data_IF_502072285534
#
_entry.id   IF_502072285534
#
_cell.length_a   1.000
_cell.length_b   1.000
_cell.length_c   1.000
_cell.angle_alpha   90.00
_cell.angle_beta   90.00
_cell.angle_gamma   90.00
#
_symmetry.space_group_name_H-M   'P 1'
#
loop_
_entity.id
_entity.type
_entity.pdbx_description
1 polymer ?
#
# COMPACT_ATOMS: atom_id res chain seq x y z
N UNK A 1 -3.75 -33.62 41.69
CA UNK A 1 -4.93 -31.98 41.29
C UNK A 1 -4.19 -30.75 40.70
N UNK A 2 -2.91 -31.22 39.81
CA UNK A 2 -2.28 -30.71 38.74
C UNK A 2 -2.46 -30.26 37.37
N UNK A 3 -2.72 -31.83 36.85
CA UNK A 3 -3.34 -32.15 35.58
C UNK A 3 -4.17 -31.10 34.55
N UNK A 4 -5.68 -30.99 35.94
CA UNK A 4 -6.62 -29.91 35.25
C UNK A 4 -5.88 -28.29 35.44
N UNK A 5 -4.99 -28.09 35.77
CA UNK A 5 -4.23 -26.44 35.89
C UNK A 5 -3.51 -26.52 34.11
N UNK A 6 -2.79 -27.51 34.00
CA UNK A 6 -2.12 -27.51 32.65
C UNK A 6 -2.82 -27.74 31.83
N UNK A 7 -3.95 -28.77 32.30
CA UNK A 7 -5.11 -28.65 30.72
C UNK A 7 -5.55 -27.21 30.35
N UNK A 8 -5.91 -26.17 31.19
CA UNK A 8 -6.44 -25.08 31.45
C UNK A 8 -5.61 -23.78 30.59
N UNK A 9 -4.35 -24.35 30.81
CA UNK A 9 -3.24 -22.83 30.79
C UNK A 9 -2.91 -23.49 28.82
N UNK A 10 -2.89 -24.85 28.89
CA UNK A 10 -2.49 -25.16 27.30
C UNK A 10 -3.79 -24.57 26.19
N UNK A 11 -5.10 -24.79 26.30
CA UNK A 11 -6.33 -24.90 26.06
C UNK A 11 -6.38 -22.72 26.19
N UNK A 12 -5.83 -22.16 27.43
CA UNK A 12 -5.70 -20.95 26.34
C UNK A 12 -4.64 -19.98 26.23
N UNK A 13 -3.28 -20.87 25.65
CA UNK A 13 -2.28 -20.77 24.80
C UNK A 13 -2.54 -20.89 23.46
N UNK A 14 -3.36 -21.93 23.15
CA UNK A 14 -3.80 -22.59 21.50
C UNK A 14 -4.55 -21.46 21.21
N UNK A 15 -6.09 -20.96 22.42
CA UNK A 15 -6.47 -19.47 21.92
C UNK A 15 -5.74 -18.57 21.19
N UNK A 16 -4.91 -17.95 22.28
CA UNK A 16 -3.90 -16.97 22.17
C UNK A 16 -3.48 -16.76 20.51
N UNK A 17 -2.86 -18.47 20.84
CA UNK A 17 -1.87 -18.48 19.24
C UNK A 17 -2.98 -18.43 18.03
N UNK A 18 -3.90 -19.36 18.34
CA UNK A 18 -5.14 -19.21 16.95
C UNK A 18 -4.89 -17.25 16.77
N UNK A 19 -5.80 -16.42 17.47
CA UNK A 19 -5.87 -15.39 17.63
C UNK A 19 -5.25 -14.54 17.05
N UNK A 20 -4.01 -14.57 17.35
CA UNK A 20 -2.79 -14.18 16.80
C UNK A 20 -2.44 -14.20 15.39
N UNK A 21 -2.50 -15.59 14.91
CA UNK A 21 -2.46 -16.45 13.63
C UNK A 21 -3.31 -15.62 12.83
N UNK A 22 -4.40 -15.74 12.89
CA UNK A 22 -5.72 -14.82 12.55
C UNK A 22 -5.46 -13.12 12.50
N UNK A 23 -4.93 -12.82 13.70
CA UNK A 23 -4.81 -11.28 13.22
C UNK A 23 -3.77 -10.72 11.86
N UNK A 24 -2.52 -11.59 12.09
CA UNK A 24 -1.01 -11.56 11.25
C UNK A 24 -1.86 -11.70 9.96
N UNK A 25 -2.64 -12.74 9.44
CA UNK A 25 -3.37 -13.28 8.55
C UNK A 25 -4.02 -12.05 8.21
N UNK A 26 -5.20 -11.56 8.95
CA UNK A 26 -5.65 -10.45 8.42
C UNK A 26 -5.09 -9.18 7.69
N UNK A 27 -4.41 -9.22 8.56
CA UNK A 27 -3.30 -7.98 7.86
C UNK A 27 -2.56 -8.10 6.90
N UNK A 28 -2.02 -9.09 6.56
CA UNK A 28 -1.35 -9.56 5.33
C UNK A 28 -2.30 -9.35 4.22
N UNK A 29 -3.60 -10.27 4.37
CA UNK A 29 -4.53 -10.19 3.32
C UNK A 29 -4.95 -8.92 2.79
N UNK A 30 -5.35 -7.80 3.97
CA UNK A 30 -5.83 -6.17 3.53
C UNK A 30 -4.42 -5.14 2.69
N UNK A 31 -3.05 -5.71 3.32
CA UNK A 31 -2.19 -5.06 2.89
C UNK A 31 -1.77 -5.29 1.51
N UNK A 32 -1.64 -6.93 1.23
CA UNK A 32 -1.51 -7.24 -0.36
C UNK A 32 -2.99 -7.14 -1.05
N UNK A 33 -3.83 -7.02 -0.92
CA UNK A 33 -4.75 -6.39 -1.54
C UNK A 33 -5.10 -4.76 -1.70
N UNK A 34 -5.01 -4.41 -0.98
CA UNK A 34 -4.93 -2.48 -1.26
C UNK A 34 -3.64 -2.61 -1.89
N UNK A 35 -2.46 -2.77 -1.48
CA UNK A 35 -1.48 -3.08 -2.78
C UNK A 35 -1.78 -3.10 -4.55
N UNK A 36 -2.25 -4.28 -4.86
CA UNK A 36 -2.17 -4.71 -5.36
C UNK A 36 -3.76 -3.72 -6.39
N UNK A 37 -5.00 -3.16 -5.23
CA UNK A 37 -5.84 -2.61 -5.83
C UNK A 37 -5.41 -1.50 -6.18
N UNK A 38 -4.00 -0.32 -5.40
CA UNK A 38 -3.42 0.58 -5.91
C UNK A 38 -2.55 0.48 -7.16
N UNK A 39 -1.96 -0.31 -7.04
CA UNK A 39 -1.22 -0.64 -8.38
C UNK A 39 -2.56 -0.95 -9.84
N UNK A 40 -3.00 -1.30 -9.79
CA UNK A 40 -4.54 -1.67 -11.42
C UNK A 40 -5.00 0.07 -11.32
N UNK A 41 -5.18 0.62 -9.72
CA UNK A 41 -5.85 2.00 -10.17
C UNK A 41 -4.61 3.17 -10.54
N UNK A 42 -3.51 3.05 -9.78
CA UNK A 42 -2.35 3.73 -10.59
C UNK A 42 -1.92 3.81 -11.41
N UNK A 43 -2.12 2.28 -12.52
CA UNK A 43 -1.76 1.77 -13.81
C UNK A 43 -2.56 2.55 -14.60
N UNK A 44 -4.08 2.62 -13.92
CA UNK A 44 -5.28 2.83 -15.18
C UNK A 44 -5.21 4.27 -15.04
N UNK A 45 -5.51 5.19 -13.88
CA UNK A 45 -5.46 6.43 -13.99
C UNK A 45 -3.98 7.15 -14.81
N UNK A 46 -2.69 6.53 -14.33
CA UNK A 46 -1.75 6.90 -15.03
C UNK A 46 -1.92 6.82 -16.54
N UNK A 47 -2.46 5.82 -17.33
CA UNK A 47 -2.69 5.74 -18.95
C UNK A 47 -3.53 6.50 -19.20
N UNK A 48 -4.42 6.70 -18.64
CA UNK A 48 -5.59 7.63 -18.88
C UNK A 48 -5.33 9.12 -19.19
N UNK A 49 -4.74 9.36 -18.18
CA UNK A 49 -3.84 10.75 -17.95
C UNK A 49 -2.89 11.13 -19.23
N UNK A 50 -1.76 10.25 -19.69
CA UNK A 50 -0.93 10.01 -20.20
C UNK A 50 -1.52 10.08 -21.60
N UNK A 51 -2.70 9.47 -21.94
CA UNK A 51 -3.95 9.38 -23.02
C UNK A 51 -4.80 10.46 -23.32
N UNK A 52 -4.72 11.44 -22.19
CA UNK A 52 -5.83 12.11 -22.14
C UNK A 52 -4.68 14.09 -22.69
N UNK A 53 -3.64 13.82 -22.14
CA UNK A 53 -2.16 14.73 -22.52
C UNK A 53 -1.51 14.07 -23.84
N UNK A 54 -1.76 13.21 -24.77
CA UNK A 54 -1.27 12.51 -25.67
C UNK A 54 0.45 12.53 -25.61
N UNK A 55 0.70 11.95 -24.38
CA UNK A 55 2.11 11.72 -24.15
C UNK A 55 2.56 10.33 -24.39
N UNK A 56 1.31 9.26 -24.29
CA UNK A 56 1.85 7.89 -24.32
C UNK A 56 0.60 7.17 -24.13
N UNK A 57 0.04 6.40 -25.69
CA UNK A 57 -1.85 5.65 -25.69
C UNK A 57 -1.32 3.91 -24.62
N UNK A 58 0.00 3.95 -24.55
CA UNK A 58 0.32 2.30 -24.39
C UNK A 58 0.62 2.11 -22.78
N UNK A 59 -0.44 1.07 -22.24
CA UNK A 59 -0.35 0.39 -21.01
C UNK A 59 1.13 0.00 -20.83
N UNK A 60 2.02 -0.08 -21.34
CA UNK A 60 3.30 -0.74 -20.96
C UNK A 60 4.20 0.07 -20.30
N UNK A 61 4.12 1.66 -21.11
CA UNK A 61 4.72 2.92 -19.43
C UNK A 61 4.17 2.75 -18.69
N UNK A 62 2.87 3.08 -18.88
CA UNK A 62 2.23 3.44 -17.11
C UNK A 62 2.64 2.11 -16.00
N UNK A 63 2.66 0.93 -17.03
CA UNK A 63 2.81 -0.16 -15.94
C UNK A 63 4.32 0.15 -15.69
N UNK A 64 5.04 0.13 -16.39
CA UNK A 64 6.57 0.16 -15.92
C UNK A 64 6.58 1.06 -14.83
N UNK A 65 6.37 2.32 -14.75
CA UNK A 65 6.19 3.26 -14.07
C UNK A 65 6.20 3.10 -12.86
N UNK A 66 4.35 2.56 -12.97
CA UNK A 66 3.20 1.93 -11.18
C UNK A 66 4.09 0.57 -11.05
N UNK A 67 4.62 -0.23 -11.60
CA UNK A 67 5.42 -0.77 -11.35
C UNK A 67 6.64 -0.95 -10.02
N UNK A 68 7.55 -0.35 -10.68
CA UNK A 68 8.99 0.24 -10.20
C UNK A 68 8.43 1.44 -8.57
N UNK A 69 7.49 1.56 -8.92
CA UNK A 69 6.99 2.94 -7.93
C UNK A 69 6.62 1.79 -6.49
N UNK A 70 5.33 0.65 -7.20
CA UNK A 70 5.07 0.07 -6.02
C UNK A 70 6.22 -0.62 -5.67
N UNK A 71 7.25 -1.42 -6.19
CA UNK A 71 8.40 -1.84 -5.87
C UNK A 71 9.51 -0.68 -4.64
N UNK A 72 9.28 0.01 -5.39
CA UNK A 72 9.92 1.34 -4.37
C UNK A 72 9.00 1.66 -3.24
N UNK A 73 7.96 1.91 -3.15
CA UNK A 73 7.04 1.60 -2.10
C UNK A 73 7.26 0.96 -0.96
N UNK A 74 7.21 -0.34 -1.88
CA UNK A 74 7.11 -1.55 -0.65
C UNK A 74 8.73 -1.52 0.11
N UNK A 75 9.63 -1.12 -0.38
CA UNK A 75 11.42 -1.51 0.34
C UNK A 75 11.31 0.10 0.68
N UNK A 76 10.90 1.14 0.66
CA UNK A 76 11.11 2.07 1.59
C UNK A 76 9.77 2.33 2.86
N UNK A 77 8.53 1.38 2.63
CA UNK A 77 7.83 1.03 3.76
C UNK A 77 8.17 -0.15 4.39
N UNK A 78 8.79 -0.99 3.97
CA UNK A 78 9.26 -2.30 4.89
C UNK A 78 10.69 -1.98 5.86
N UNK A 79 11.46 -1.03 4.97
CA UNK A 79 12.80 -0.10 5.88
C UNK A 79 12.13 0.57 6.66
N UNK A 80 11.35 1.63 6.55
CA UNK A 80 10.39 2.73 7.95
C UNK A 80 10.24 1.75 8.76
N UNK A 81 9.12 0.62 8.90
CA UNK A 81 8.66 0.12 9.24
C UNK A 81 9.72 -1.05 10.40
N UNK A 82 10.69 -1.13 9.58
CA UNK A 82 11.75 -1.55 10.45
C UNK A 82 12.57 -1.04 11.25
N UNK A 83 12.71 0.19 11.16
CA UNK A 83 13.88 0.90 11.82
C UNK A 83 13.17 2.20 12.23
N UNK A 84 12.50 2.64 11.77
CA UNK A 84 11.45 4.10 12.43
C UNK A 84 10.00 3.97 12.84
N UNK A 85 9.34 2.33 12.96
CA UNK A 85 8.03 2.04 13.46
C UNK A 85 6.90 2.93 12.00
N UNK A 86 5.98 2.54 12.50
CA UNK A 86 4.84 3.34 11.84
C UNK A 86 4.00 4.84 12.90
N UNK A 87 4.37 5.81 12.44
CA UNK A 87 4.09 7.13 12.82
C UNK A 87 4.20 8.48 11.60
N UNK A 88 2.58 8.98 12.24
CA UNK A 88 2.33 10.01 11.31
C UNK A 88 4.03 10.42 10.38
N UNK A 89 4.54 11.26 10.87
CA UNK A 89 5.82 11.76 10.41
C UNK A 89 6.60 10.80 9.27
N UNK A 90 6.46 9.35 9.47
CA UNK A 90 7.24 8.37 8.55
C UNK A 90 6.46 8.26 7.22
N UNK A 91 4.84 8.95 7.82
CA UNK A 91 3.84 8.40 6.24
C UNK A 91 4.21 9.76 5.48
N UNK A 92 4.48 11.24 5.89
CA UNK A 92 4.75 11.72 5.49
C UNK A 92 5.85 12.08 4.77
N UNK A 93 7.42 11.09 5.17
CA UNK A 93 8.46 11.02 4.53
C UNK A 93 8.08 9.92 3.34
N UNK A 94 7.59 9.24 3.62
CA UNK A 94 7.17 7.90 2.65
C UNK A 94 6.55 8.01 1.67
N UNK A 95 5.40 9.13 2.03
CA UNK A 95 4.88 10.30 0.75
C UNK A 95 5.59 11.02 -0.14
N UNK A 96 6.62 11.72 0.46
CA UNK A 96 7.46 12.67 0.01
C UNK A 96 8.46 11.94 -0.87
N UNK A 97 9.43 10.64 -0.64
CA UNK A 97 10.18 9.92 -1.11
C UNK A 97 9.26 9.44 -2.60
N UNK A 98 8.24 8.81 -2.41
CA UNK A 98 7.32 8.12 -3.51
C UNK A 98 6.97 9.57 -4.28
N UNK A 99 6.43 10.94 -4.13
CA UNK A 99 6.44 11.42 -5.04
C UNK A 99 7.63 12.31 -5.63
N UNK A 100 8.84 11.91 -4.85
CA UNK A 100 10.56 12.03 -5.85
C UNK A 100 10.61 10.65 -6.83
N UNK A 101 10.21 9.94 -6.20
CA UNK A 101 10.71 8.73 -6.98
C UNK A 101 9.52 8.55 -8.46
N UNK A 102 8.25 9.07 -8.05
CA UNK A 102 7.36 9.36 -9.40
C UNK A 102 8.09 10.26 -10.45
N UNK A 103 7.90 11.23 -9.50
CA UNK A 103 8.63 12.25 -10.33
C UNK A 103 9.91 12.24 -11.34
N UNK A 104 10.95 11.27 -11.14
CA UNK A 104 12.26 11.18 -11.89
C UNK A 104 11.71 10.09 -12.76
N UNK A 105 10.92 9.06 -12.22
CA UNK A 105 10.40 7.83 -13.16
C UNK A 105 9.89 8.64 -14.57
N UNK A 106 8.66 9.60 -14.30
CA UNK A 106 7.09 10.19 -14.98
C UNK A 106 8.69 11.00 -15.97
N UNK A 107 9.41 11.73 -15.65
CA UNK A 107 10.29 13.00 -16.47
C UNK A 107 11.03 12.25 -17.18
N UNK A 108 11.77 11.16 -16.47
CA UNK A 108 12.45 9.81 -17.82
C UNK A 108 11.69 9.20 -19.19
N UNK A 109 10.89 8.93 -18.46
CA UNK A 109 10.14 7.52 -18.92
C UNK A 109 9.07 8.83 -20.39
N UNK A 110 8.31 9.58 -19.91
CA UNK A 110 7.17 10.29 -20.64
C UNK A 110 8.10 10.91 -21.39
N UNK A 111 9.09 11.55 -21.07
CA UNK A 111 10.31 12.89 -21.28
C UNK A 111 9.33 14.45 -20.81
N UNK A 112 8.92 14.65 -20.03
CA UNK A 112 8.33 15.26 -19.70
C UNK A 112 9.18 16.59 -18.99
N UNK A 113 8.48 17.92 -19.32
CA UNK A 113 9.21 19.30 -18.26
C UNK A 113 9.02 18.79 -16.73
N UNK A 114 9.80 19.48 -15.77
CA UNK A 114 9.72 19.00 -14.96
C UNK A 114 8.56 19.53 -14.02
N UNK A 115 7.65 20.57 -14.32
CA UNK A 115 6.80 21.07 -13.85
C UNK A 115 5.48 20.31 -14.35
N UNK A 116 5.05 19.43 -15.17
CA UNK A 116 4.58 19.00 -16.02
C UNK A 116 4.40 17.34 -15.29
N UNK A 117 6.23 16.86 -15.27
CA UNK A 117 5.61 15.97 -14.17
C UNK A 117 5.57 15.79 -12.78
N UNK A 118 5.69 16.92 -12.18
CA UNK A 118 5.47 16.83 -10.86
C UNK A 118 4.15 17.22 -10.63
N UNK A 119 3.40 17.99 -11.32
CA UNK A 119 1.70 18.23 -11.23
C UNK A 119 1.07 16.95 -11.98
N UNK A 120 1.52 15.57 -12.38
CA UNK A 120 0.94 14.59 -12.18
C UNK A 120 1.03 13.65 -11.42
N UNK A 121 2.45 13.34 -10.79
CA UNK A 121 2.84 12.78 -9.82
C UNK A 121 2.18 13.29 -8.57
N UNK A 122 1.70 14.57 -8.30
CA UNK A 122 1.09 15.33 -7.00
C UNK A 122 -0.09 15.14 -7.26
N UNK A 123 -1.06 14.87 -8.38
CA UNK A 123 -2.67 14.52 -8.48
C UNK A 123 -2.86 13.18 -8.53
N UNK A 124 -2.12 12.06 -8.91
CA UNK A 124 -2.36 10.83 -8.61
C UNK A 124 -1.58 10.13 -7.89
N UNK A 125 -0.54 11.11 -6.75
CA UNK A 125 -0.76 10.53 -5.26
C UNK A 125 -1.83 11.13 -4.63
N UNK A 126 -2.43 11.99 -4.41
CA UNK A 126 -3.43 12.48 -3.86
C UNK A 126 -4.51 11.43 -4.15
N UNK A 127 -4.93 11.07 -5.56
CA UNK A 127 -5.95 10.38 -5.97
C UNK A 127 -5.51 8.76 -4.76
N UNK A 128 -4.37 8.33 -5.61
CA UNK A 128 -4.51 7.29 -4.71
C UNK A 128 -4.09 6.90 -3.28
N UNK A 129 -3.74 8.16 -2.78
CA UNK A 129 -3.69 8.80 -1.06
C UNK A 129 -5.50 8.17 -0.79
N UNK A 130 -6.20 9.11 -1.13
CA UNK A 130 -7.93 8.77 -0.72
C UNK A 130 -8.26 7.05 -0.95
N UNK A 131 -7.94 7.06 -2.21
CA UNK A 131 -8.31 5.10 -2.72
C UNK A 131 -7.82 4.34 -1.24
N UNK A 132 -6.68 4.58 -0.73
CA UNK A 132 -6.30 3.72 0.24
C UNK A 132 -6.55 4.22 1.40
N UNK A 133 -7.09 5.25 2.14
CA UNK A 133 -7.87 5.32 2.92
C UNK A 133 -9.27 4.54 2.83
N UNK A 134 -9.99 4.97 1.90
CA UNK A 134 -11.34 4.23 1.60
C UNK A 134 -10.96 2.73 1.75
N UNK A 135 -10.08 2.26 1.22
CA UNK A 135 -9.73 0.73 1.02
C UNK A 135 -9.16 0.37 2.70
N UNK A 136 -8.01 1.01 3.30
CA UNK A 136 -8.43 0.71 4.92
C UNK A 136 -9.06 0.84 5.33
N UNK A 137 -10.03 1.59 5.70
CA UNK A 137 -11.79 1.61 6.26
C UNK A 137 -12.44 -0.11 6.04
N UNK A 138 -12.47 0.19 4.53
CA UNK A 138 -13.01 -1.44 4.24
C UNK A 138 -12.73 -2.50 4.63
N UNK A 139 -11.26 -2.93 4.82
CA UNK A 139 -10.43 -4.09 4.95
C UNK A 139 -10.91 -4.08 6.80
N UNK A 140 -10.49 -2.28 7.34
CA UNK A 140 -10.90 -2.56 8.68
C UNK A 140 -12.37 -3.20 9.31
N UNK A 141 -13.11 -2.82 8.26
CA UNK A 141 -14.39 -3.06 8.86
C UNK A 141 -14.81 -4.51 8.73
N UNK A 142 -14.52 -4.91 7.49
CA UNK A 142 -14.47 -6.73 7.07
C UNK A 142 -13.60 -7.16 8.52
N UNK A 143 -12.54 -6.88 9.02
CA UNK A 143 -11.81 -8.01 9.87
C UNK A 143 -12.53 -7.79 10.89
N UNK A 144 -13.11 -6.46 11.29
CA UNK A 144 -14.11 -6.58 12.74
C UNK A 144 -15.26 -7.92 12.61
N UNK A 145 -15.89 -7.55 11.25
CA UNK A 145 -16.98 -8.81 11.20
C UNK A 145 -16.49 -9.86 11.49
N UNK A 146 -14.97 -10.26 11.04
CA UNK A 146 -14.44 -11.57 11.00
C UNK A 146 -14.46 -11.85 12.45
N UNK A 147 -13.77 -11.18 13.59
CA UNK A 147 -13.23 -11.12 14.87
C UNK A 147 -15.15 -11.11 15.68
N UNK A 148 -15.92 -10.73 15.56
CA UNK A 148 -16.74 -10.70 16.31
C UNK A 148 -17.92 -11.70 15.79
N UNK A 149 -17.80 -12.48 14.61
CA UNK A 149 -18.52 -13.92 14.10
C UNK A 149 -18.18 -15.12 14.76
#
# INVERSE_FOLDING_TARGET
MDNRKNFKIEKKMLFQLDLFTLAITLVLIATIGTSFILFLAGTYMMQKYAKSKTWDESYKLALKINLIWLVSSLVVGITFSLFAGDTILIDFLRLGINMVVGFILVKKLYKKTPIESLSFVLALQIILYIIAIILGNIFNGINLLIIAG
#
